data_IF_888404621771
#
_entry.id   IF_888404621771
#
_cell.length_a   1.000
_cell.length_b   1.000
_cell.length_c   1.000
_cell.angle_alpha   90.00
_cell.angle_beta   90.00
_cell.angle_gamma   90.00
#
_symmetry.space_group_name_H-M   'P 1'
#
loop_
_entity.id
_entity.type
_entity.pdbx_description
1 polymer ?
#
# COMPACT_ATOMS: atom_id res chain seq x y z
N UNK A 1 1.08 -3.39 23.63
CA UNK A 1 0.35 -2.65 23.51
C UNK A 1 -0.98 -2.88 23.22
N UNK A 2 -1.24 -3.69 22.13
CA UNK A 2 -3.11 -4.12 22.14
C UNK A 2 -3.46 -5.14 23.08
N UNK A 3 -2.70 -6.40 23.60
CA UNK A 3 -2.82 -7.24 24.76
C UNK A 3 -3.33 -6.66 26.10
N UNK A 4 -2.67 -5.25 26.44
CA UNK A 4 -2.86 -4.52 27.47
C UNK A 4 -4.20 -4.13 27.67
N UNK A 5 -4.42 -3.37 26.45
CA UNK A 5 -5.81 -2.67 26.44
C UNK A 5 -7.03 -3.51 26.05
N UNK A 6 -7.36 -4.81 25.16
CA UNK A 6 -8.16 -5.24 24.67
C UNK A 6 -8.01 -6.93 25.34
N UNK A 7 -7.16 -7.26 26.35
CA UNK A 7 -7.58 -8.47 26.67
C UNK A 7 -6.98 -9.43 26.00
N UNK A 8 -7.00 -9.16 24.57
CA UNK A 8 -6.58 -10.47 23.49
C UNK A 8 -5.92 -9.72 22.12
N UNK A 9 -5.64 -10.65 21.80
CA UNK A 9 -4.87 -10.44 20.23
C UNK A 9 -5.59 -9.78 18.89
N UNK A 10 -7.02 -10.47 19.10
CA UNK A 10 -8.37 -10.16 18.06
C UNK A 10 -9.11 -9.19 18.58
N UNK A 11 -9.24 -7.79 17.56
CA UNK A 11 -10.20 -6.79 17.59
C UNK A 11 -10.85 -6.90 16.65
N UNK A 12 -12.72 -6.67 16.88
CA UNK A 12 -13.02 -6.37 16.02
C UNK A 12 -13.37 -4.35 15.33
N UNK A 13 -13.29 -4.63 14.10
CA UNK A 13 -12.90 -2.91 13.86
C UNK A 13 -14.14 -2.68 12.53
N UNK A 14 -15.01 -1.96 13.29
CA UNK A 14 -16.30 -1.56 12.26
C UNK A 14 -15.71 -0.22 11.41
N UNK A 15 -15.06 -0.46 10.57
CA UNK A 15 -14.17 0.47 9.40
C UNK A 15 -15.65 1.16 8.75
N UNK A 16 -17.01 0.68 8.48
CA UNK A 16 -17.82 1.23 7.46
C UNK A 16 -19.02 1.55 7.91
N UNK A 17 -19.09 1.94 9.45
CA UNK A 17 -20.18 1.97 9.97
C UNK A 17 -20.74 1.11 10.93
N UNK A 18 -21.60 0.85 11.94
CA UNK A 18 -21.70 0.18 13.32
C UNK A 18 -22.99 -0.91 12.42
N UNK A 19 -23.46 -0.29 11.43
CA UNK A 19 -24.36 -1.28 11.00
C UNK A 19 -23.40 -2.37 9.98
N UNK A 20 -22.54 -2.39 9.29
CA UNK A 20 -21.48 -3.66 8.75
C UNK A 20 -20.99 -4.38 9.64
N UNK A 21 -21.03 -5.61 8.70
CA UNK A 21 -20.08 -6.63 9.56
C UNK A 21 -18.68 -6.26 10.07
N UNK A 22 -17.92 -6.55 11.32
CA UNK A 22 -16.65 -5.95 11.66
C UNK A 22 -15.94 -7.31 11.32
N UNK A 23 -15.11 -6.39 11.09
CA UNK A 23 -13.65 -6.85 10.15
C UNK A 23 -12.77 -7.22 11.37
N UNK A 24 -12.41 -8.41 11.46
CA UNK A 24 -11.55 -9.04 12.66
C UNK A 24 -10.53 -8.94 12.05
N UNK A 25 -9.64 -8.19 12.97
CA UNK A 25 -8.17 -7.99 12.97
C UNK A 25 -7.18 -8.17 13.83
N UNK A 26 -6.52 -9.41 13.20
CA UNK A 26 -5.29 -9.96 14.08
C UNK A 26 -3.80 -9.69 14.49
N UNK A 27 -3.86 -8.83 15.72
CA UNK A 27 -2.55 -8.62 16.25
C UNK A 27 -2.05 -9.24 16.99
N UNK A 28 -1.95 -10.97 16.55
CA UNK A 28 -1.28 -12.08 16.97
C UNK A 28 0.28 -12.31 16.09
N UNK A 29 1.57 -11.87 16.86
CA UNK A 29 2.63 -11.40 16.14
C UNK A 29 2.90 -13.52 15.95
N UNK A 30 3.97 -13.46 15.01
CA UNK A 30 4.71 -12.41 14.29
C UNK A 30 3.52 -11.96 12.88
N UNK A 31 4.42 -10.63 12.48
CA UNK A 31 3.17 -9.83 12.14
C UNK A 31 3.81 -10.31 10.38
N UNK A 32 3.31 -10.04 9.08
CA UNK A 32 3.46 -10.33 7.87
C UNK A 32 4.18 -9.63 7.53
N UNK A 33 5.64 -10.36 6.42
CA UNK A 33 6.26 -9.08 6.22
C UNK A 33 6.10 -9.31 4.13
N UNK A 34 6.25 -8.59 4.16
CA UNK A 34 6.32 -8.28 2.37
C UNK A 34 7.22 -7.10 1.57
N UNK A 35 8.05 -7.54 0.81
CA UNK A 35 8.84 -6.42 0.36
C UNK A 35 8.15 -5.59 -1.19
N UNK A 36 8.34 -4.33 -0.89
CA UNK A 36 7.81 -3.62 -1.62
C UNK A 36 7.95 -3.46 -3.16
N UNK A 37 8.77 -3.98 -3.46
CA UNK A 37 9.07 -4.16 -5.30
C UNK A 37 8.72 -5.89 -5.34
N UNK A 38 8.63 -6.51 -4.99
CA UNK A 38 8.56 -8.12 -4.62
C UNK A 38 7.24 -8.93 -5.47
N UNK A 39 6.98 -8.02 -4.02
CA UNK A 39 5.57 -8.62 -3.49
C UNK A 39 4.18 -7.76 -4.71
N UNK A 40 5.15 -6.13 -5.24
CA UNK A 40 3.94 -5.60 -6.53
C UNK A 40 4.47 -6.06 -7.41
N UNK A 41 5.67 -6.51 -7.97
CA UNK A 41 5.53 -7.27 -8.81
C UNK A 41 5.06 -8.82 -9.41
N UNK A 42 4.55 -9.22 -8.09
CA UNK A 42 4.43 -10.75 -7.97
C UNK A 42 2.56 -10.47 -8.40
N UNK A 43 2.42 -9.45 -7.47
CA UNK A 43 0.74 -9.24 -7.54
C UNK A 43 0.07 -8.46 -9.31
N UNK A 44 1.01 -7.03 -9.63
CA UNK A 44 1.06 -6.85 -10.46
C UNK A 44 1.45 -7.63 -11.95
N UNK A 45 2.00 -8.59 -11.38
CA UNK A 45 2.51 -9.24 -12.62
C UNK A 45 3.63 -8.82 -13.27
N UNK A 46 3.99 -7.73 -13.22
CA UNK A 46 5.15 -6.60 -13.94
C UNK A 46 6.69 -6.83 -13.21
N UNK A 47 7.71 -6.50 -14.06
CA UNK A 47 8.95 -6.83 -14.01
C UNK A 47 9.44 -5.57 -14.08
N UNK A 48 9.81 -4.84 -12.58
CA UNK A 48 10.31 -3.44 -12.11
C UNK A 48 11.71 -3.55 -12.31
N UNK A 49 12.38 -2.45 -13.32
CA UNK A 49 13.55 -1.94 -13.40
C UNK A 49 14.28 -2.11 -12.01
N UNK A 50 15.06 -2.53 -11.87
CA UNK A 50 15.90 -2.11 -10.24
C UNK A 50 16.23 -0.80 -10.35
N UNK A 51 16.29 0.01 -11.49
CA UNK A 51 17.02 1.45 -11.83
C UNK A 51 15.58 2.56 -11.98
N UNK A 52 14.52 2.64 -10.69
CA UNK A 52 13.98 3.23 -10.77
C UNK A 52 14.25 4.62 -10.60
N UNK A 53 15.63 5.43 -10.90
CA UNK A 53 15.58 6.80 -11.53
C UNK A 53 15.69 7.03 -12.63
N UNK A 54 15.69 5.70 -13.56
CA UNK A 54 15.72 5.76 -15.18
C UNK A 54 15.07 6.20 -15.51
N UNK A 55 14.68 6.79 -16.93
CA UNK A 55 13.51 7.78 -17.79
C UNK A 55 12.78 6.53 -18.13
N UNK A 56 13.43 4.90 -18.54
CA UNK A 56 12.68 4.04 -18.86
C UNK A 56 11.93 3.81 -17.47
N UNK A 57 12.32 3.66 -17.14
CA UNK A 57 11.44 2.29 -15.63
C UNK A 57 10.18 3.39 -15.15
N UNK A 58 10.61 5.09 -15.28
CA UNK A 58 9.45 5.95 -15.01
C UNK A 58 8.31 5.66 -16.50
N UNK A 59 8.79 5.65 -17.78
CA UNK A 59 7.88 5.28 -18.43
C UNK A 59 6.91 3.80 -18.36
N UNK A 60 7.51 2.49 -18.37
CA UNK A 60 7.10 1.46 -17.83
C UNK A 60 6.64 1.73 -17.09
N UNK A 61 6.28 2.83 -16.16
CA UNK A 61 5.24 2.63 -14.00
C UNK A 61 4.21 3.31 -14.86
N UNK A 62 4.28 4.49 -16.16
CA UNK A 62 3.29 5.10 -16.56
C UNK A 62 2.06 3.84 -17.26
N UNK A 63 2.81 3.23 -18.17
CA UNK A 63 2.34 2.05 -18.78
C UNK A 63 1.50 1.19 -17.83
N UNK A 64 2.26 0.94 -17.10
CA UNK A 64 1.81 -0.33 -15.84
C UNK A 64 0.30 0.25 -15.17
N UNK A 65 0.70 2.12 -14.95
CA UNK A 65 -0.49 2.74 -14.21
C UNK A 65 -1.69 2.63 -15.17
N UNK A 66 -1.37 2.86 -16.59
CA UNK A 66 -2.59 3.03 -17.51
C UNK A 66 -3.03 1.30 -18.04
N UNK A 67 -2.63 0.65 -17.78
CA UNK A 67 -2.72 -0.97 -17.95
C UNK A 67 -4.18 -1.81 -16.70
N UNK A 68 -3.45 -0.74 -15.74
CA UNK A 68 -4.54 -0.59 -14.43
C UNK A 68 -5.34 0.08 -14.11
N UNK A 69 -5.49 0.68 -14.97
CA UNK A 69 -6.64 2.47 -14.55
C UNK A 69 -6.05 2.92 -13.54
N UNK A 70 -5.36 2.72 -13.18
CA UNK A 70 -4.62 3.85 -11.88
C UNK A 70 -4.55 5.22 -11.98
N UNK A 71 -5.68 5.84 -11.39
CA UNK A 71 -5.75 7.35 -12.16
C UNK A 71 -4.56 8.03 -11.24
N UNK A 72 -3.30 8.47 -11.85
CA UNK A 72 -2.37 9.01 -11.50
C UNK A 72 -2.43 10.73 -11.78
N UNK A 73 -2.74 11.45 -10.77
CA UNK A 73 -2.38 12.99 -11.26
C UNK A 73 -1.50 13.22 -11.13
N UNK A 74 -0.91 14.63 -11.92
CA UNK A 74 0.54 14.65 -12.13
C UNK A 74 0.92 15.19 -10.99
N UNK A 75 2.56 15.26 -10.12
CA UNK A 75 3.73 14.92 -11.37
C UNK A 75 3.67 13.47 -11.11
N UNK A 76 4.14 12.82 -12.47
CA UNK A 76 4.07 11.42 -12.81
C UNK A 76 5.47 11.07 -12.57
N UNK A 77 5.87 11.63 -10.93
CA UNK A 77 7.32 10.83 -11.19
C UNK A 77 7.25 9.27 -10.79
N UNK A 78 9.01 8.66 -10.91
CA UNK A 78 8.55 7.25 -10.77
C UNK A 78 7.77 6.97 -9.05
N UNK A 79 8.59 7.71 -8.23
CA UNK A 79 8.48 7.40 -6.57
C UNK A 79 6.17 7.75 -6.49
N UNK A 80 5.71 8.38 -7.21
CA UNK A 80 4.42 8.83 -6.75
C UNK A 80 3.65 7.60 -7.51
N UNK A 81 4.11 7.27 -8.84
CA UNK A 81 3.70 6.01 -10.05
C UNK A 81 3.74 4.80 -9.04
N UNK A 82 4.57 4.52 -8.08
CA UNK A 82 4.86 3.51 -7.18
C UNK A 82 4.34 3.65 -5.99
N UNK A 83 3.93 4.41 -5.63
CA UNK A 83 3.09 4.68 -4.41
C UNK A 83 1.99 4.39 -4.45
N UNK A 84 1.26 4.84 -5.55
CA UNK A 84 -0.42 4.95 -6.24
C UNK A 84 -0.42 3.43 -6.63
N UNK A 85 0.46 2.32 -7.24
CA UNK A 85 0.52 0.91 -7.54
C UNK A 85 0.13 0.45 -6.29
N UNK A 86 1.59 0.83 -5.66
CA UNK A 86 1.39 0.04 -3.81
C UNK A 86 -0.15 0.09 -2.96
N UNK A 87 -0.39 1.29 -3.31
CA UNK A 87 -1.71 1.90 -2.91
C UNK A 87 -3.12 0.56 -3.08
N UNK A 88 -3.05 0.77 -4.63
CA UNK A 88 -4.14 -0.55 -5.59
C UNK A 88 -4.09 -1.66 -4.89
N UNK A 89 -2.47 -1.93 -4.93
CA UNK A 89 -2.42 -3.75 -4.86
C UNK A 89 -1.69 -3.93 -3.23
N UNK A 90 -1.11 -3.62 -2.67
CA UNK A 90 -0.93 -3.85 -1.59
C UNK A 90 -1.71 -3.17 -0.32
N UNK A 91 -2.25 -2.32 -0.36
CA UNK A 91 -3.10 -1.65 0.27
C UNK A 91 -4.55 -2.80 0.91
N UNK A 92 -5.33 -2.85 -0.58
CA UNK A 92 -6.31 -3.85 -0.28
C UNK A 92 -6.20 -5.13 -0.04
N UNK A 93 -4.89 -5.68 0.31
CA UNK A 93 -4.81 -7.05 0.63
C UNK A 93 -4.10 -6.92 2.67
N UNK A 94 -3.92 -5.84 2.79
CA UNK A 94 -3.40 -5.36 4.52
C UNK A 94 -4.63 -5.08 5.11
N UNK A 95 -5.32 -6.25 5.18
CA UNK A 95 -6.48 -6.12 6.68
C UNK A 95 -5.92 -5.98 7.84
N UNK A 96 -4.80 -7.39 8.21
CA UNK A 96 -4.04 -7.75 9.27
C UNK A 96 -2.73 -6.54 9.26
N UNK A 97 -2.11 -6.27 10.28
CA UNK A 97 -0.99 -5.59 10.44
C UNK A 97 0.13 -6.23 9.53
N UNK A 98 0.88 -5.41 8.85
CA UNK A 98 1.91 -5.91 8.26
C UNK A 98 2.84 -4.82 7.73
N UNK A 99 4.10 -5.48 7.42
CA UNK A 99 5.39 -4.76 7.54
C UNK A 99 5.47 -4.71 6.06
N UNK A 100 5.32 -3.69 5.29
CA UNK A 100 6.27 -2.79 4.06
C UNK A 100 7.75 -3.14 4.09
N UNK A 101 8.68 -3.72 3.35
CA UNK A 101 10.02 -3.84 3.80
C UNK A 101 10.79 -3.17 2.66
N UNK A 102 11.85 -2.79 2.87
CA UNK A 102 12.74 -2.41 1.54
C UNK A 102 12.07 -1.61 0.26
N UNK A 103 11.74 -0.19 1.11
CA UNK A 103 11.32 0.71 -0.03
C UNK A 103 12.01 1.56 -0.76
N UNK A 104 12.29 1.97 -2.16
CA UNK A 104 13.11 2.35 -2.89
C UNK A 104 13.40 4.15 -2.48
N UNK A 105 15.02 4.19 -2.48
CA UNK A 105 14.80 5.21 -1.79
C UNK A 105 14.56 6.58 -2.53
N UNK A 106 14.54 6.39 -3.50
CA UNK A 106 13.39 7.61 -4.14
C UNK A 106 12.29 7.73 -3.66
N UNK A 107 11.34 7.51 -2.78
CA UNK A 107 10.11 7.50 -2.52
C UNK A 107 10.66 7.91 -0.83
N UNK A 108 11.51 8.23 -0.31
CA UNK A 108 11.78 8.50 0.97
C UNK A 108 13.52 8.79 0.94
N UNK A 109 13.64 10.24 0.31
CA UNK A 109 14.79 10.75 0.35
C UNK A 109 15.56 11.58 1.29
N UNK A 110 14.73 12.09 2.41
CA UNK A 110 14.87 12.09 3.97
C UNK A 110 14.68 11.12 4.68
N UNK A 111 14.49 9.75 4.38
CA UNK A 111 14.20 8.92 5.40
C UNK A 111 15.17 7.69 5.18
N UNK A 112 15.83 7.07 5.92
CA UNK A 112 17.09 6.02 6.76
C UNK A 112 16.21 4.97 5.93
N UNK A 113 16.64 4.53 4.76
CA UNK A 113 16.40 3.15 3.67
C UNK A 113 15.70 2.16 4.76
N UNK A 114 16.39 1.87 5.71
CA UNK A 114 16.12 0.44 6.62
C UNK A 114 14.92 0.41 7.51
N UNK A 115 14.02 1.30 7.43
CA UNK A 115 13.07 1.10 8.72
C UNK A 115 11.80 0.39 8.06
N UNK A 116 11.35 -0.50 8.65
CA UNK A 116 10.52 -1.28 8.63
C UNK A 116 8.80 -0.43 8.89
N UNK A 117 8.12 -0.34 7.61
CA UNK A 117 7.14 1.11 7.78
C UNK A 117 5.78 -0.04 8.30
N UNK A 118 5.54 -0.11 9.07
CA UNK A 118 3.71 -0.76 9.98
C UNK A 118 3.08 -0.05 8.93
N UNK A 119 2.36 -0.56 7.88
CA UNK A 119 1.16 -0.12 7.50
C UNK A 119 -0.35 -0.51 7.89
N UNK A 120 -0.71 0.55 8.58
CA UNK A 120 -2.01 0.15 8.97
C UNK A 120 -2.59 0.73 8.21
N UNK A 121 -3.67 -0.10 7.08
CA UNK A 121 -4.65 0.41 6.40
C UNK A 121 -5.98 1.31 7.12
N UNK A 122 -5.70 2.95 6.94
CA UNK A 122 -6.80 3.72 7.67
C UNK A 122 -7.09 3.30 6.29
N UNK A 123 -8.64 3.09 5.71
CA UNK A 123 -9.56 2.66 4.99
C UNK A 123 -9.49 4.35 4.37
N UNK A 124 -9.01 4.59 3.33
CA UNK A 124 -9.15 6.03 2.94
C UNK A 124 -10.44 6.09 2.56
N UNK A 125 -11.27 5.61 2.99
CA UNK A 125 -12.79 6.63 2.38
C UNK A 125 -12.84 7.64 1.86
N UNK A 126 -12.94 7.62 0.42
CA UNK A 126 -13.41 8.88 -0.93
C UNK A 126 -13.65 7.97 -2.40
N UNK A 127 -14.69 7.01 -1.86
CA UNK A 127 -15.20 6.61 -3.10
C UNK A 127 -16.30 7.54 -3.33
N UNK A 128 -16.63 8.68 -4.54
CA UNK A 128 -17.30 9.39 -4.67
C UNK A 128 -17.56 10.44 -4.21
N UNK A 129 -17.15 12.01 -5.76
CA UNK A 129 -17.59 12.29 -5.96
C UNK A 129 -17.43 12.99 -7.33
N UNK A 130 -17.71 12.83 -8.50
CA UNK A 130 -19.26 13.53 -9.27
C UNK A 130 -18.78 12.75 -10.68
N UNK A 131 -20.28 11.80 -10.90
CA UNK A 131 -20.62 12.22 -11.61
C UNK A 131 -21.10 14.15 -12.06
N UNK A 132 -20.86 14.33 -13.04
CA UNK A 132 -21.01 16.20 -13.26
C UNK A 132 -21.23 16.06 -14.73
N UNK A 133 -22.16 16.55 -15.57
CA UNK A 133 -22.47 16.55 -16.70
C UNK A 133 -21.69 17.00 -17.79
#
# INVERSE_FOLDING_TARGET
>A
MVKKLTGGYKIKYHANGYDKEPIEIDFTPPFRRVDMIVDLEKMANLNIPKDLASKEANKYLIDACERFDVRCTPPLTTAHLLDKLVGHFLEVMCVNPTFIMNKPKIMSPLGKCDKPLVVYTRKKRDMCERDGS
#
